data_IF_522638973135
#
_entry.id   IF_522638973135
#
_cell.length_a   1.000
_cell.length_b   1.000
_cell.length_c   1.000
_cell.angle_alpha   90.00
_cell.angle_beta   90.00
_cell.angle_gamma   90.00
#
_symmetry.space_group_name_H-M   'P 1'
#
loop_
_entity.id
_entity.type
_entity.pdbx_description
1 polymer ?
#
# COMPACT_ATOMS: atom_id res chain seq x y z
N UNK A 1 11.63 -7.00 20.71
CA UNK A 1 12.58 -5.93 19.56
C UNK A 1 13.22 -6.44 18.47
N UNK A 2 14.27 -7.62 18.43
CA UNK A 2 15.13 -7.83 17.40
C UNK A 2 13.89 -8.72 16.45
N UNK A 3 12.87 -9.65 17.08
CA UNK A 3 11.81 -9.86 15.97
C UNK A 3 11.18 -8.80 14.50
N UNK A 4 10.73 -7.60 15.36
CA UNK A 4 10.51 -6.37 15.07
C UNK A 4 11.05 -6.00 14.25
N UNK A 5 12.32 -5.61 14.34
CA UNK A 5 13.36 -5.15 13.77
C UNK A 5 13.84 -5.68 12.31
N UNK A 6 13.93 -7.11 12.53
CA UNK A 6 13.62 -8.77 11.15
C UNK A 6 12.60 -8.47 10.52
N UNK A 7 11.38 -8.30 11.00
CA UNK A 7 10.49 -8.01 10.03
C UNK A 7 10.17 -7.07 9.54
N UNK A 8 10.73 -5.60 9.79
CA UNK A 8 10.80 -4.91 9.03
C UNK A 8 11.37 -4.41 7.65
N UNK A 9 13.03 -4.78 7.98
CA UNK A 9 13.88 -4.92 7.54
C UNK A 9 13.49 -6.45 6.71
N UNK A 10 12.89 -6.99 6.31
CA UNK A 10 11.96 -7.73 5.42
C UNK A 10 11.22 -7.11 4.73
N UNK A 11 10.22 -6.65 5.31
CA UNK A 11 9.50 -5.75 4.36
C UNK A 11 9.99 -4.73 3.31
N UNK A 12 10.80 -3.84 3.83
CA UNK A 12 11.48 -2.77 3.54
C UNK A 12 12.41 -3.64 1.98
N UNK A 13 13.16 -4.34 2.59
CA UNK A 13 13.69 -5.23 0.96
C UNK A 13 12.71 -5.97 -0.09
N UNK A 14 11.38 -5.90 0.55
CA UNK A 14 10.42 -6.71 -0.37
C UNK A 14 9.78 -5.25 -0.99
N UNK A 15 9.96 -4.02 -0.80
CA UNK A 15 9.52 -2.80 -1.29
C UNK A 15 10.32 -2.32 -2.57
N UNK A 16 11.91 -2.56 -2.04
CA UNK A 16 12.58 -2.05 -2.82
C UNK A 16 12.97 -2.78 -4.18
N UNK A 17 12.73 -4.09 -3.46
CA UNK A 17 12.81 -4.97 -4.42
C UNK A 17 11.22 -4.54 -5.33
N UNK A 18 10.00 -4.49 -5.01
CA UNK A 18 9.12 -3.94 -5.53
C UNK A 18 8.86 -2.60 -6.67
N UNK A 19 9.71 -1.66 -5.77
CA UNK A 19 10.27 -0.55 -6.92
C UNK A 19 10.74 -0.91 -7.87
N UNK A 20 11.89 -1.73 -7.87
CA UNK A 20 13.08 -2.39 -8.89
C UNK A 20 11.73 -2.96 -9.96
N UNK A 21 11.04 -3.55 -9.31
CA UNK A 21 10.30 -4.10 -10.76
C UNK A 21 9.47 -3.62 -11.51
N UNK A 22 8.54 -2.35 -11.06
CA UNK A 22 7.85 -1.28 -11.29
C UNK A 22 8.55 -0.24 -12.12
N UNK A 23 9.70 -0.18 -12.04
CA UNK A 23 10.70 0.57 -13.10
C UNK A 23 11.06 0.11 -13.98
N UNK A 24 11.52 -1.60 -13.86
CA UNK A 24 11.83 -2.54 -14.85
C UNK A 24 10.46 -2.23 -15.82
N UNK A 25 9.14 -2.71 -15.72
CA UNK A 25 8.23 -3.18 -16.68
C UNK A 25 7.97 -1.45 -17.20
N UNK A 26 8.29 -0.65 -16.53
CA UNK A 26 8.21 0.95 -17.21
C UNK A 26 8.58 1.47 -18.48
N UNK A 27 10.31 0.22 -18.05
CA UNK A 27 11.13 0.42 -19.36
C UNK A 27 10.86 -1.01 -20.68
N UNK A 28 10.27 -2.09 -19.76
CA UNK A 28 9.72 -3.38 -21.16
C UNK A 28 8.51 -2.36 -21.65
N UNK A 29 7.86 -1.65 -21.16
CA UNK A 29 6.61 -1.07 -21.57
C UNK A 29 7.19 0.22 -22.57
N UNK A 30 7.82 0.98 -22.71
CA UNK A 30 8.67 1.68 -23.93
C UNK A 30 9.31 1.05 -24.84
N UNK A 31 10.04 -0.37 -24.59
CA UNK A 31 10.48 -0.64 -25.68
C UNK A 31 9.72 -1.43 -26.70
N UNK A 32 8.50 -2.00 -25.54
CA UNK A 32 6.83 -2.31 -26.80
C UNK A 32 6.63 -1.88 -27.83
N UNK A 33 6.54 -0.15 -27.10
CA UNK A 33 5.89 0.73 -28.11
C UNK A 33 6.86 0.98 -29.20
N UNK A 34 8.27 1.06 -28.98
CA UNK A 34 9.55 1.56 -29.78
C UNK A 34 9.40 0.48 -30.86
N UNK A 35 9.50 -1.08 -30.48
CA UNK A 35 9.52 -1.67 -31.24
C UNK A 35 8.78 -2.64 -31.86
N UNK A 36 7.60 -3.00 -33.17
CA UNK A 36 6.95 -4.04 -33.42
C UNK A 36 7.40 -5.28 -33.64
N UNK A 37 8.31 -5.26 -34.00
CA UNK A 37 9.60 -6.32 -34.74
C UNK A 37 10.25 -7.82 -33.39
N UNK A 38 10.47 -7.16 -32.51
CA UNK A 38 11.17 -7.57 -31.19
C UNK A 38 10.13 -8.41 -30.11
N UNK A 39 8.47 -8.19 -30.35
CA UNK A 39 7.55 -8.19 -29.07
C UNK A 39 7.37 -8.93 -28.62
N UNK A 40 7.91 -10.16 -28.70
CA UNK A 40 7.25 -11.83 -28.09
C UNK A 40 8.14 -11.63 -26.94
N UNK A 41 9.42 -11.90 -26.74
CA UNK A 41 10.32 -12.20 -25.72
C UNK A 41 10.67 -11.06 -24.52
N UNK A 42 10.10 -10.40 -25.16
CA UNK A 42 9.95 -8.52 -24.24
C UNK A 42 8.42 -8.84 -23.76
N UNK A 43 7.43 -9.23 -24.54
CA UNK A 43 6.34 -9.50 -23.93
C UNK A 43 5.60 -10.52 -22.92
N UNK A 44 6.91 -11.19 -23.17
CA UNK A 44 6.87 -12.84 -22.33
C UNK A 44 7.83 -12.35 -21.18
N UNK A 45 9.25 -11.47 -21.02
CA UNK A 45 9.20 -11.05 -19.99
C UNK A 45 8.79 -9.83 -18.74
N UNK A 46 7.66 -9.15 -19.45
CA UNK A 46 6.98 -8.73 -18.84
C UNK A 46 5.67 -8.76 -18.18
N UNK A 47 5.00 -9.96 -19.08
CA UNK A 47 4.60 -10.94 -18.26
C UNK A 47 4.80 -11.55 -17.23
N UNK A 48 5.57 -11.94 -17.03
CA UNK A 48 6.54 -12.88 -15.96
C UNK A 48 6.76 -11.62 -14.69
N UNK A 49 7.37 -10.54 -15.41
CA UNK A 49 7.96 -9.29 -14.13
C UNK A 49 6.40 -8.71 -13.48
N UNK A 50 5.06 -8.67 -14.08
CA UNK A 50 3.80 -8.28 -14.21
C UNK A 50 3.66 -9.66 -13.10
N UNK A 51 3.75 -11.05 -12.95
CA UNK A 51 3.31 -11.99 -12.21
C UNK A 51 4.18 -11.64 -10.83
N UNK A 52 5.76 -11.60 -11.19
CA UNK A 52 6.23 -11.19 -9.78
C UNK A 52 5.96 -9.97 -8.71
N UNK A 53 5.46 -8.90 -9.50
CA UNK A 53 4.96 -7.56 -8.72
C UNK A 53 3.65 -7.85 -8.19
N UNK A 54 2.66 -9.06 -8.92
CA UNK A 54 1.63 -8.80 -8.44
C UNK A 54 1.89 -9.85 -6.79
N UNK A 55 2.52 -10.84 -7.38
CA UNK A 55 2.95 -11.58 -6.03
C UNK A 55 3.97 -10.95 -5.04
N UNK A 56 4.70 -9.82 -5.00
CA UNK A 56 5.56 -9.02 -4.18
C UNK A 56 4.19 -8.06 -3.45
N UNK A 57 3.41 -7.59 -4.24
CA UNK A 57 2.42 -6.39 -3.85
C UNK A 57 2.01 -7.20 -2.79
N UNK A 58 0.83 -8.45 -3.15
CA UNK A 58 0.14 -9.14 -2.22
C UNK A 58 1.20 -9.72 -0.67
N UNK A 59 1.98 -9.81 -1.00
CA UNK A 59 3.33 -10.56 0.10
C UNK A 59 3.48 -9.32 1.18
N UNK A 60 3.69 -8.02 0.34
CA UNK A 60 3.86 -6.88 1.43
C UNK A 60 2.54 -6.45 1.87
N UNK A 61 1.74 -6.58 1.27
CA UNK A 61 0.63 -6.22 1.92
C UNK A 61 0.04 -7.21 3.17
N UNK A 62 0.22 -8.87 2.89
CA UNK A 62 -0.51 -9.12 4.14
C UNK A 62 0.99 -9.23 5.24
N UNK A 63 2.16 -9.02 4.85
CA UNK A 63 2.88 -8.59 6.11
C UNK A 63 2.86 -7.29 6.92
N UNK A 64 2.26 -6.66 6.73
CA UNK A 64 1.76 -4.62 6.70
C UNK A 64 0.25 -5.53 7.71
N UNK A 65 -0.69 -5.68 7.20
CA UNK A 65 -1.45 -6.50 7.68
C UNK A 65 -1.31 -6.99 8.57
N UNK A 66 -0.24 -8.17 9.42
CA UNK A 66 -0.18 -8.98 10.07
C UNK A 66 0.55 -8.14 11.38
N UNK A 67 1.40 -6.97 10.80
CA UNK A 67 2.45 -5.97 10.94
C UNK A 67 1.45 -5.70 11.89
N UNK A 68 -0.22 -4.82 11.69
CA UNK A 68 -1.21 -4.09 12.35
C UNK A 68 -1.49 -4.91 13.19
N UNK A 69 -2.42 -6.35 13.05
CA UNK A 69 -2.59 -6.48 14.07
C UNK A 69 -1.73 -7.80 15.37
N UNK A 70 -0.74 -7.24 15.14
CA UNK A 70 0.55 -7.21 16.52
C UNK A 70 0.06 -6.63 17.40
N UNK A 71 -0.11 -5.07 16.52
CA UNK A 71 -0.39 -4.07 17.47
C UNK A 71 -1.09 -3.71 18.51
N UNK A 72 -0.70 -3.88 20.18
CA UNK A 72 -1.57 -3.67 20.93
C UNK A 72 -2.33 -1.54 21.16
N UNK A 73 -3.72 -1.90 21.62
CA UNK A 73 -4.59 -1.15 21.09
C UNK A 73 -4.06 0.27 22.05
N UNK A 74 -3.06 -0.14 23.18
CA UNK A 74 -2.65 1.24 24.05
C UNK A 74 -1.09 1.70 23.50
N UNK A 75 -0.71 3.02 23.89
CA UNK A 75 0.55 3.78 23.12
C UNK A 75 1.02 3.49 24.21
N UNK A 76 1.23 2.72 25.38
CA UNK A 76 1.90 3.07 26.99
C UNK A 76 3.24 2.82 26.68
N UNK A 77 4.07 1.86 25.66
CA UNK A 77 5.25 1.48 25.24
C UNK A 77 6.17 1.91 24.44
N UNK A 78 6.81 2.44 24.24
CA UNK A 78 8.30 3.07 23.66
C UNK A 78 8.54 2.10 22.47
N UNK A 79 8.26 0.78 22.25
CA UNK A 79 7.98 -0.51 21.43
C UNK A 79 7.26 -0.11 20.71
N UNK A 80 5.84 0.22 21.65
CA UNK A 80 4.59 0.17 20.06
C UNK A 80 4.42 1.21 19.69
N UNK A 81 4.97 2.54 20.24
CA UNK A 81 5.21 3.86 19.47
C UNK A 81 6.08 3.47 18.14
N UNK A 82 7.47 3.18 18.26
CA UNK A 82 8.25 2.65 17.56
C UNK A 82 8.08 1.54 16.65
N UNK A 83 7.29 0.52 16.64
CA UNK A 83 5.96 -0.07 15.57
C UNK A 83 5.15 0.55 14.66
N UNK A 84 4.31 1.26 15.44
CA UNK A 84 3.50 1.86 14.59
C UNK A 84 4.08 2.98 13.84
N UNK A 85 5.08 3.84 14.21
CA UNK A 85 5.92 4.54 12.97
C UNK A 85 6.85 3.73 12.00
N UNK A 86 7.44 3.01 12.16
CA UNK A 86 7.70 1.90 11.22
C UNK A 86 6.63 1.01 10.33
N UNK A 87 5.61 1.01 10.89
CA UNK A 87 4.99 0.33 10.25
C UNK A 87 3.80 1.77 9.06
N UNK A 88 3.41 2.64 9.41
CA UNK A 88 3.14 3.25 8.99
C UNK A 88 3.87 4.21 8.00
N UNK A 89 5.54 4.24 8.02
CA UNK A 89 6.24 4.65 6.81
C UNK A 89 6.00 3.58 6.02
N UNK A 90 6.09 2.27 6.09
CA UNK A 90 6.17 1.41 4.86
C UNK A 90 4.65 1.68 4.50
N UNK A 91 3.63 1.22 4.96
CA UNK A 91 2.31 2.24 4.11
C UNK A 91 2.61 2.78 3.18
N UNK A 92 2.90 3.83 3.98
CA UNK A 92 3.05 5.11 2.96
C UNK A 92 4.18 4.69 1.83
N UNK A 93 5.35 4.20 1.92
CA UNK A 93 5.97 3.69 0.92
C UNK A 93 5.74 2.72 0.14
N UNK A 94 4.60 1.91 0.60
CA UNK A 94 4.00 1.07 -0.72
C UNK A 94 2.80 1.68 -1.26
N UNK A 95 2.34 2.38 -0.85
CA UNK A 95 1.36 3.35 -1.39
C UNK A 95 1.69 4.01 -2.51
N UNK A 96 3.03 5.04 -2.42
CA UNK A 96 3.88 5.47 -3.29
C UNK A 96 4.17 4.91 -4.23
N UNK A 97 4.88 3.35 -4.15
CA UNK A 97 5.15 2.89 -5.40
C UNK A 97 3.63 2.03 -6.01
N UNK A 98 2.64 1.48 -5.28
CA UNK A 98 1.59 1.48 -5.90
C UNK A 98 0.82 2.35 -6.85
N UNK A 99 1.01 3.56 -6.24
CA UNK A 99 0.93 4.63 -7.06
C UNK A 99 1.22 5.37 -8.47
N UNK A 100 2.90 5.20 -8.22
CA UNK A 100 3.90 4.97 -9.38
C UNK A 100 3.42 4.11 -10.26
N UNK A 101 3.29 2.65 -10.35
CA UNK A 101 2.68 1.60 -10.68
C UNK A 101 1.42 1.60 -11.67
N UNK A 102 0.51 2.05 -10.94
CA UNK A 102 -1.21 2.33 -11.61
C UNK A 102 -0.69 4.01 -12.72
N UNK A 103 0.19 4.47 -12.22
CA UNK A 103 0.90 5.71 -13.20
C UNK A 103 1.58 5.22 -14.90
N UNK A 104 2.11 4.29 -14.24
CA UNK A 104 2.80 3.63 -15.50
C UNK A 104 1.93 2.95 -16.11
N UNK A 105 0.85 2.12 -15.46
CA UNK A 105 0.25 1.12 -16.33
C UNK A 105 -0.85 2.39 -16.86
N UNK A 106 -1.35 3.25 -16.05
CA UNK A 106 -2.48 4.14 -16.94
C UNK A 106 -1.48 4.47 -18.22
N UNK A 107 -0.17 5.52 -17.87
CA UNK A 107 0.34 5.93 -19.21
C UNK A 107 0.56 4.75 -20.53
N UNK A 108 0.77 3.77 -19.93
CA UNK A 108 1.18 2.63 -21.65
C UNK A 108 -0.37 2.48 -21.56
N UNK A 109 -1.26 2.41 -21.50
CA UNK A 109 -2.84 2.09 -21.77
C UNK A 109 -3.48 3.15 -22.37
N UNK A 110 -2.69 4.55 -22.39
CA UNK A 110 -3.03 5.66 -23.37
C UNK A 110 -2.35 5.60 -24.27
N UNK A 111 -1.22 5.51 -24.38
CA UNK A 111 -0.42 5.24 -25.55
C UNK A 111 -0.74 4.26 -26.54
N UNK A 112 -1.00 2.77 -26.16
CA UNK A 112 -1.68 1.76 -26.93
C UNK A 112 -2.62 2.35 -27.65
N UNK A 113 -3.92 3.19 -27.07
CA UNK A 113 -4.94 3.93 -27.31
C UNK A 113 -4.62 5.10 -28.26
N UNK A 114 -3.49 5.71 -28.24
CA UNK A 114 -3.36 6.95 -29.00
C UNK A 114 -2.92 6.10 -30.70
N UNK A 115 -2.20 4.84 -30.35
CA UNK A 115 -1.44 4.06 -31.51
C UNK A 115 -2.19 3.54 -32.26
N UNK A 116 -3.26 2.73 -31.91
CA UNK A 116 -4.65 2.45 -32.40
C UNK A 116 -5.34 3.63 -33.20
N UNK A 117 -5.69 4.84 -32.52
CA UNK A 117 -6.16 6.09 -33.00
C UNK A 117 -5.63 6.27 -34.01
N UNK A 118 -4.20 6.53 -34.25
CA UNK A 118 -3.09 6.86 -35.34
C UNK A 118 -3.52 6.00 -36.64
N UNK A 119 -4.10 4.63 -36.67
CA UNK A 119 -4.24 3.62 -37.39
C UNK A 119 -5.36 3.71 -37.98
N UNK A 120 -6.19 3.75 -37.39
CA UNK A 120 -7.45 4.47 -37.65
C UNK A 120 -7.91 5.46 -38.84
N UNK A 121 -7.43 6.31 -38.26
CA UNK A 121 -6.85 7.58 -39.13
C UNK A 121 -6.30 7.97 -40.29
N UNK A 122 -4.99 6.70 -40.32
CA UNK A 122 -4.49 6.54 -41.68
C UNK A 122 -5.52 5.82 -42.84
N UNK A 123 -6.84 5.29 -42.57
CA UNK A 123 -7.33 4.49 -43.04
C UNK A 123 -8.56 5.85 -43.62
N UNK A 124 -8.08 7.22 -43.23
CA UNK A 124 -9.32 7.98 -43.20
C UNK A 124 -10.69 8.20 -42.15
N UNK A 125 -10.55 7.44 -41.08
CA UNK A 125 -11.82 7.35 -40.35
C UNK A 125 -11.30 8.06 -39.41
N UNK A 126 -11.95 10.00 -38.60
CA UNK A 126 -12.19 10.18 -37.93
C UNK A 126 -13.19 8.96 -36.65
N UNK A 127 -12.56 9.06 -35.77
CA UNK A 127 -13.23 8.36 -34.58
C UNK A 127 -13.17 9.42 -33.07
N UNK A 128 -13.83 9.61 -32.78
CA UNK A 128 -14.21 10.47 -31.38
C UNK A 128 -13.27 9.70 -29.83
N UNK A 129 -12.67 10.08 -29.10
CA UNK A 129 -12.52 9.57 -28.14
C UNK A 129 -13.60 8.66 -27.63
N UNK A 130 -14.52 8.96 -27.01
CA UNK A 130 -15.90 7.71 -26.68
C UNK A 130 -16.12 6.99 -27.84
N UNK A 131 -15.98 7.18 -29.13
CA UNK A 131 -16.30 6.21 -29.89
C UNK A 131 -14.78 4.68 -29.93
N UNK A 132 -13.90 5.58 -29.15
CA UNK A 132 -12.27 4.69 -29.80
C UNK A 132 -12.82 3.92 -28.27
N UNK A 133 -13.00 4.49 -27.31
CA UNK A 133 -13.47 3.54 -25.93
C UNK A 133 -14.22 2.47 -25.81
N UNK A 134 -15.72 2.71 -26.68
CA UNK A 134 -16.51 1.78 -26.83
C UNK A 134 -16.35 0.85 -27.94
N UNK A 135 -14.87 0.82 -28.99
CA UNK A 135 -14.85 0.12 -28.99
C UNK A 135 -13.73 -0.99 -28.61
N UNK A 136 -12.81 -0.29 -28.09
CA UNK A 136 -11.65 -0.89 -26.95
C UNK A 136 -12.28 -2.51 -26.12
N UNK A 137 -13.79 -1.94 -25.78
CA UNK A 137 -14.26 -3.36 -24.81
C UNK A 137 -14.11 -4.20 -25.44
N UNK A 138 -14.11 -5.74 -24.83
CA UNK A 138 -13.36 -6.88 -25.36
C UNK A 138 -14.02 -7.52 -26.23
N UNK A 139 -15.54 -6.79 -26.42
CA UNK A 139 -16.82 -7.66 -27.14
C UNK A 139 -17.15 -6.81 -28.73
N UNK A 140 -16.43 -5.39 -28.45
CA UNK A 140 -16.41 -4.48 -29.76
C UNK A 140 -15.62 -4.32 -31.42
N UNK A 141 -14.09 -4.58 -30.72
CA UNK A 141 -12.98 -4.41 -31.36
C UNK A 141 -13.67 -5.33 -33.05
N UNK A 142 -13.89 -6.95 -32.07
CA UNK A 142 -13.93 -8.13 -33.09
C UNK A 142 -14.69 -7.64 -34.38
N UNK A 143 -16.07 -7.24 -33.99
CA UNK A 143 -17.64 -6.66 -34.99
C UNK A 143 -16.48 -5.36 -35.86
N UNK A 144 -16.31 -4.43 -34.93
CA UNK A 144 -15.33 -3.36 -35.60
C UNK A 144 -14.58 -4.08 -36.95
N UNK A 145 -13.70 -4.49 -36.63
CA UNK A 145 -12.78 -4.69 -37.78
C UNK A 145 -13.64 -5.70 -39.05
N UNK A 146 -13.85 -6.85 -38.81
CA UNK A 146 -14.83 -7.41 -39.10
C UNK A 146 -15.55 -6.98 -41.03
N UNK A 147 -16.36 -5.11 -40.45
CA UNK A 147 -16.32 -4.48 -40.84
C UNK A 147 -16.21 -3.65 -41.88
N UNK A 148 -14.31 -3.32 -41.45
CA UNK A 148 -13.26 -2.85 -42.05
C UNK A 148 -12.16 -3.55 -42.64
N UNK A 149 -12.61 -5.04 -42.04
CA UNK A 149 -11.28 -5.35 -42.50
C UNK A 149 -10.30 -5.08 -44.61
N UNK A 150 -11.17 -5.00 -45.49
CA UNK A 150 -11.18 -4.46 -46.73
C UNK A 150 -10.44 -3.72 -46.82
N UNK A 151 -10.35 -2.28 -45.69
CA UNK A 151 -9.79 -1.17 -45.88
C UNK A 151 -8.28 -1.12 -45.32
N UNK A 152 -7.94 -1.75 -44.57
CA UNK A 152 -6.51 -1.77 -43.58
C UNK A 152 -5.88 -2.93 -44.59
N UNK A 153 -4.68 -1.99 -44.42
CA UNK A 153 -3.10 -3.35 -44.86
C UNK A 153 -3.48 -4.36 -43.55
N UNK A 154 -2.85 -5.96 -44.04
CA UNK A 154 -2.82 -7.08 -42.63
C UNK A 154 -1.80 -6.30 -41.95
N UNK A 155 -0.59 -5.58 -42.11
CA UNK A 155 0.64 -4.97 -41.40
C UNK A 155 -0.88 -4.19 -39.82
N UNK A 156 -1.58 -3.11 -40.39
CA UNK A 156 -2.13 -2.24 -39.62
C UNK A 156 -3.06 -2.87 -38.82
N UNK A 157 -3.79 -4.01 -39.15
CA UNK A 157 -4.54 -4.87 -38.39
C UNK A 157 -3.86 -5.45 -37.42
N UNK A 158 -2.72 -5.78 -37.67
CA UNK A 158 -2.00 -6.89 -36.81
C UNK A 158 -1.42 -5.43 -35.75
N UNK A 159 -1.30 -4.68 -36.00
CA UNK A 159 -0.55 -3.67 -35.45
C UNK A 159 -1.91 -3.39 -34.13
N UNK A 160 -3.18 -2.81 -34.53
CA UNK A 160 -4.29 -2.79 -33.63
C UNK A 160 -4.56 -3.62 -32.93
N UNK A 161 -4.75 -5.22 -33.43
CA UNK A 161 -4.96 -6.14 -32.51
C UNK A 161 -3.90 -6.69 -31.26
N UNK A 162 -2.67 -6.38 -32.00
CA UNK A 162 -1.08 -6.32 -30.71
C UNK A 162 -1.70 -5.64 -29.49
N UNK A 163 -2.07 -4.17 -30.26
CA UNK A 163 -2.09 -2.85 -28.88
C UNK A 163 -3.20 -3.09 -28.03
N UNK A 164 -4.86 -3.74 -29.02
CA UNK A 164 -5.77 -4.18 -27.73
C UNK A 164 -5.28 -4.96 -27.12
N UNK A 165 -4.71 -5.92 -27.39
CA UNK A 165 -4.13 -7.23 -26.29
C UNK A 165 -3.32 -6.71 -25.60
N UNK A 166 -2.82 -5.61 -25.63
CA UNK A 166 -1.71 -5.01 -24.78
C UNK A 166 -2.89 -4.58 -23.80
N UNK A 167 -3.82 -3.56 -24.13
CA UNK A 167 -4.95 -3.16 -22.87
C UNK A 167 -5.70 -3.83 -22.39
N UNK A 168 -5.93 -4.97 -23.20
CA UNK A 168 -6.96 -6.10 -22.40
C UNK A 168 -6.22 -6.93 -21.22
N UNK A 169 -4.89 -6.56 -21.24
CA UNK A 169 -3.89 -7.43 -20.39
C UNK A 169 -3.42 -6.33 -19.01
N UNK A 170 -3.61 -4.98 -19.54
CA UNK A 170 -3.59 -4.00 -18.46
C UNK A 170 -4.23 -4.00 -17.66
N UNK A 171 -6.03 -3.67 -18.66
CA UNK A 171 -7.25 -3.76 -17.58
C UNK A 171 -7.26 -4.64 -16.56
N UNK A 172 -6.82 -6.19 -16.50
CA UNK A 172 -6.64 -6.91 -15.25
C UNK A 172 -5.68 -6.39 -14.23
N UNK A 173 -4.21 -6.08 -14.77
CA UNK A 173 -3.42 -5.31 -13.78
C UNK A 173 -4.17 -4.20 -12.94
N UNK A 174 -4.91 -3.40 -13.26
CA UNK A 174 -5.02 -2.06 -13.04
C UNK A 174 -5.91 -2.31 -12.15
N UNK A 175 -7.24 -3.55 -12.59
CA UNK A 175 -8.54 -3.90 -11.44
C UNK A 175 -7.64 -4.57 -9.73
N UNK A 176 -6.48 -4.93 -10.28
CA UNK A 176 -6.07 -5.68 -9.00
C UNK A 176 -5.42 -4.83 -8.14
N UNK A 177 -5.00 -3.39 -8.94
CA UNK A 177 -4.03 -2.12 -8.21
C UNK A 177 -5.49 -1.69 -7.46
N UNK A 178 -6.56 -1.43 -8.06
CA UNK A 178 -7.68 -0.99 -7.12
C UNK A 178 -7.99 -2.00 -6.26
N UNK A 179 -8.25 -3.00 -5.93
CA UNK A 179 -8.17 -3.40 -4.81
C UNK A 179 -7.14 -3.47 -3.93
N UNK A 180 -6.11 -3.16 -4.19
CA UNK A 180 -4.92 -2.99 -3.25
C UNK A 180 -4.97 -1.83 -2.54
N UNK A 181 -5.30 -0.41 -3.54
CA UNK A 181 -5.72 0.68 -2.93
C UNK A 181 -7.02 0.91 -2.01
N UNK A 182 -7.98 -0.41 -2.21
CA UNK A 182 -8.60 -0.25 -1.08
C UNK A 182 -8.37 -0.97 0.40
N UNK A 183 -7.47 -1.71 0.46
CA UNK A 183 -6.75 -2.23 1.31
C UNK A 183 -6.17 -1.20 1.69
N UNK A 184 -5.06 -0.92 1.34
CA UNK A 184 -4.26 0.04 1.79
C UNK A 184 -5.16 1.34 2.46
N UNK A 185 -5.99 1.81 1.76
CA UNK A 185 -7.00 2.54 2.74
C UNK A 185 -7.13 2.42 3.91
N UNK A 186 -7.96 1.05 4.01
CA UNK A 186 -8.38 0.37 5.52
C UNK A 186 -6.90 0.11 6.69
N UNK A 187 -5.83 0.03 5.78
CA UNK A 187 -4.66 0.03 6.69
C UNK A 187 -4.25 1.68 7.31
N UNK A 188 -4.13 2.65 6.59
CA UNK A 188 -4.25 3.91 6.44
C UNK A 188 -5.36 4.56 8.06
N UNK A 189 -6.44 4.32 7.30
CA UNK A 189 -7.42 4.61 8.35
C UNK A 189 -7.59 4.32 9.84
N UNK A 190 -7.23 2.88 9.98
CA UNK A 190 -6.72 2.53 11.12
C UNK A 190 -5.35 2.51 12.01
N UNK A 191 -4.67 3.52 11.07
CA UNK A 191 -3.54 4.04 11.65
C UNK A 191 -3.70 5.08 12.46
N UNK A 192 -4.77 6.00 11.36
CA UNK A 192 -4.66 7.49 11.95
C UNK A 192 -4.10 8.33 11.64
N UNK A 193 -4.16 9.49 11.74
CA UNK A 193 -3.16 10.73 11.53
C UNK A 193 -1.98 11.11 12.74
N UNK A 194 -1.24 9.74 12.58
CA UNK A 194 0.15 9.24 13.21
C UNK A 194 0.65 9.21 12.48
N UNK A 195 1.10 9.96 11.48
CA UNK A 195 2.02 9.47 10.42
C UNK A 195 3.15 10.52 10.35
N UNK A 196 2.63 12.03 11.26
CA UNK A 196 3.84 13.12 11.27
C UNK A 196 3.28 13.29 12.67
N UNK A 197 3.45 13.31 13.64
CA UNK A 197 3.05 13.24 15.14
C UNK A 197 4.97 13.05 15.82
N UNK A 198 5.86 14.18 15.22
CA UNK A 198 6.94 13.88 15.91
C UNK A 198 6.94 14.95 17.44
N UNK A 199 5.83 15.94 16.98
CA UNK A 199 5.75 16.29 18.42
C UNK A 199 4.97 16.01 19.33
N UNK A 200 4.18 14.71 18.87
CA UNK A 200 3.40 14.22 20.66
C UNK A 200 4.46 12.89 20.84
N UNK A 201 5.13 12.83 20.32
CA UNK A 201 5.83 11.43 20.23
C UNK A 201 7.05 12.49 21.39
N UNK A 202 7.87 13.60 21.00
CA UNK A 202 8.50 14.31 21.88
C UNK A 202 7.86 14.72 22.58
N UNK A 203 6.99 14.98 23.05
CA UNK A 203 5.98 15.35 24.14
C UNK A 203 5.69 14.31 25.25
N UNK A 204 5.43 13.62 24.84
CA UNK A 204 5.58 11.65 25.70
C UNK A 204 6.73 11.72 25.82
N UNK A 205 7.65 11.61 25.49
CA UNK A 205 9.09 11.92 25.91
C UNK A 205 9.35 12.45 26.97
N UNK A 206 8.84 13.58 26.64
CA UNK A 206 9.33 14.39 27.69
C UNK A 206 8.58 14.42 29.22
N UNK A 207 7.27 13.94 28.94
CA UNK A 207 6.51 13.70 30.13
C UNK A 207 7.17 12.68 30.83
N UNK A 208 7.92 11.63 30.16
CA UNK A 208 8.32 9.81 30.99
C UNK A 208 9.78 10.66 31.11
N UNK A 209 10.39 11.41 31.07
CA UNK A 209 11.11 11.83 31.69
C UNK A 209 11.14 13.04 32.89
N UNK A 210 9.97 13.42 32.79
CA UNK A 210 9.41 14.35 33.64
C UNK A 210 8.58 13.51 34.74
N UNK A 211 8.32 12.34 35.09
CA UNK A 211 8.25 11.24 35.67
C UNK A 211 8.88 10.72 36.29
N UNK A 212 9.96 10.34 35.64
CA UNK A 212 11.64 9.58 36.09
C UNK A 212 12.33 10.54 36.84
N UNK A 213 12.28 11.60 36.80
CA UNK A 213 12.92 12.84 37.51
C UNK A 213 12.04 13.44 38.76
N UNK A 214 10.64 12.75 39.08
CA UNK A 214 10.34 12.57 40.26
C UNK A 214 10.40 12.26 40.75
N UNK A 215 10.46 10.41 40.16
CA UNK A 215 11.09 9.32 41.15
C UNK A 215 11.95 9.67 41.51
N UNK A 216 13.02 9.64 40.71
CA UNK A 216 14.92 10.04 41.15
C UNK A 216 14.68 11.58 42.44
N UNK A 217 13.81 11.77 41.78
CA UNK A 217 13.67 13.12 43.11
C UNK A 217 13.39 12.26 44.96
N UNK A 218 11.91 11.66 44.73
CA UNK A 218 11.39 10.70 45.56
C UNK A 218 12.54 9.74 46.62
N UNK A 219 13.18 9.39 45.65
CA UNK A 219 14.53 7.83 45.69
C UNK A 219 15.35 9.23 46.30
N UNK A 220 15.98 10.10 45.97
CA UNK A 220 17.09 11.14 46.89
C UNK A 220 16.73 11.43 48.35
N UNK A 221 15.36 11.79 48.32
CA UNK A 221 14.76 12.15 49.80
C UNK A 221 14.30 10.63 50.49
N UNK A 222 14.07 9.79 50.05
CA UNK A 222 14.15 8.37 50.88
C UNK A 222 15.25 8.23 51.02
N UNK A 223 16.56 8.25 50.57
CA UNK A 223 17.51 8.12 50.75
C UNK A 223 18.15 9.00 51.84
N UNK A 224 17.89 10.22 52.30
CA UNK A 224 18.47 11.24 53.23
C UNK A 224 17.58 11.26 54.09
N UNK A 225 16.36 10.40 54.65
CA UNK A 225 15.80 10.55 55.27
C UNK A 225 14.94 8.94 55.65
N UNK A 226 16.05 8.03 55.95
CA UNK A 226 15.64 6.42 56.27
C UNK A 226 14.91 5.94 57.05
N UNK A 227 14.44 6.78 57.90
CA UNK A 227 13.04 7.06 59.38
C UNK A 227 11.90 7.28 58.71
N UNK A 228 11.65 7.88 57.62
CA UNK A 228 10.47 8.25 57.34
C UNK A 228 9.95 7.51 55.94
N UNK A 229 10.01 6.27 56.18
CA UNK A 229 9.27 5.69 54.83
C UNK A 229 7.87 5.37 55.38
N UNK A 230 7.13 6.50 55.22
CA UNK A 230 5.28 6.56 55.74
C UNK A 230 4.66 5.68 54.41
N UNK A 231 5.38 6.08 53.53
CA UNK A 231 4.71 4.53 52.47
C UNK A 231 5.59 3.50 51.65
N UNK A 232 5.08 2.22 51.31
CA UNK A 232 5.77 1.53 50.27
C UNK A 232 6.09 2.09 48.84
N UNK A 233 7.13 2.11 48.38
CA UNK A 233 7.28 2.99 46.67
C UNK A 233 6.56 1.92 46.01
N UNK A 234 5.48 2.36 44.85
CA UNK A 234 5.08 1.64 44.06
C UNK A 234 5.33 0.65 43.34
N UNK A 235 6.87 0.37 43.50
CA UNK A 235 7.51 -0.93 42.48
C UNK A 235 7.73 -1.98 43.34
N UNK A 236 7.45 -1.85 45.29
CA UNK A 236 7.16 -2.77 45.58
C UNK A 236 5.80 -3.09 46.21
N UNK A 237 5.06 -2.14 45.88
CA UNK A 237 3.46 -2.89 46.26
C UNK A 237 3.05 -3.82 45.62
N UNK A 238 2.51 -4.95 45.95
CA UNK A 238 2.18 -5.93 45.12
C UNK A 238 0.55 -5.91 44.11
N UNK A 239 0.81 -6.01 43.21
CA UNK A 239 0.20 -5.74 41.83
C UNK A 239 -1.46 -6.26 42.54
N UNK A 240 -2.11 -5.08 43.10
CA UNK A 240 -3.92 -5.16 43.08
C UNK A 240 -4.36 -5.69 41.54
N UNK A 241 -4.19 -6.97 41.95
CA UNK A 241 -5.60 -7.74 40.44
C UNK A 241 -6.87 -6.60 40.81
N UNK A 242 -7.20 -5.80 39.60
CA UNK A 242 -8.39 -5.14 39.06
C UNK A 242 -9.64 -5.87 39.80
N UNK A 243 -10.88 -5.39 40.67
CA UNK A 243 -11.71 -5.92 40.69
C UNK A 243 -12.47 -6.74 39.65
N UNK A 244 -13.36 -6.91 38.73
CA UNK A 244 -14.23 -7.41 37.69
C UNK A 244 -15.38 -6.43 37.65
N UNK A 245 -14.94 -5.67 36.66
CA UNK A 245 -16.68 -4.67 36.15
C UNK A 245 -17.73 -5.57 36.07
N UNK A 246 -18.23 -5.88 36.63
CA UNK A 246 -19.60 -6.88 36.82
C UNK A 246 -20.41 -7.10 37.40
N UNK A 247 -20.81 -5.88 38.54
CA UNK A 247 -21.85 -5.76 39.29
C UNK A 247 -22.12 -3.67 39.44
N UNK A 248 -22.28 -3.47 38.39
CA UNK A 248 -23.07 -2.00 38.01
C UNK A 248 -23.94 -1.51 36.95
N UNK A 249 -24.58 -2.75 36.48
CA UNK A 249 -25.94 -2.94 35.35
C UNK A 249 -26.78 -3.64 36.38
N UNK A 250 -26.93 -3.75 37.50
CA UNK A 250 -28.75 -4.26 37.63
C UNK A 250 -29.48 -3.23 38.68
N UNK A 251 -29.10 -1.70 38.87
CA UNK A 251 -30.02 -0.95 39.49
C UNK A 251 -30.75 0.35 38.98
N UNK A 252 -31.07 -0.05 37.77
CA UNK A 252 -31.43 1.15 36.85
C UNK A 252 -32.50 0.36 35.76
N UNK A 253 -33.26 -0.44 36.60
CA UNK A 253 -34.28 -1.11 35.26
C UNK A 253 -35.74 -1.24 36.47
N UNK A 254 -35.80 -0.57 37.51
CA UNK A 254 -37.19 -0.36 38.67
C UNK A 254 -37.03 0.97 39.02
N UNK A 255 -37.72 2.00 38.41
CA UNK A 255 -38.12 3.05 38.51
C UNK A 255 -38.03 3.89 37.48
N UNK A 256 -39.72 4.42 36.64
CA UNK A 256 -40.32 5.01 36.04
C UNK A 256 -40.14 4.51 34.60
#
# INVERSE_FOLDING_TARGET
MEELFMKVGQVRTQLDKLSRHVEEAQKRHVLILSNPVQEQTTKDELDKLEQETRRDVHVIRHQLEVMQTQLPAEDSSVVTRIHRNQLGHMTLCFTDIMKRHHATQTAFREKCKAQIRRQLHIVNKETTDEELEQMLDRDRLAVFMSHMSSSFSTEALNQIHARHRDIVRLESSIKDLQQVFCDVAALLDSQGELINNIEKNVTSAAEYVGQARAEAHKAVTYKKNPTRITSLPNFLKPSKKKPNRAKQNRSELDQN
#
